data_IF_463853569875
#
_entry.id   IF_463853569875
#
_cell.length_a   1.000
_cell.length_b   1.000
_cell.length_c   1.000
_cell.angle_alpha   90.00
_cell.angle_beta   90.00
_cell.angle_gamma   90.00
#
_symmetry.space_group_name_H-M   'P 1'
#
loop_
_entity.id
_entity.type
_entity.pdbx_description
1 polymer ?
#
# COMPACT_ATOMS: atom_id res chain seq x y z
N UNK A 1 -18.03 23.89 23.57
CA UNK A 1 -17.98 22.43 23.16
C UNK A 1 -15.96 22.91 23.41
N UNK A 2 -15.26 23.03 24.49
CA UNK A 2 -14.07 23.20 24.52
C UNK A 2 -13.24 22.37 23.34
N UNK A 3 -12.31 23.36 22.63
CA UNK A 3 -11.28 22.67 21.53
C UNK A 3 -10.20 22.38 23.03
N UNK A 4 -9.23 20.86 22.54
CA UNK A 4 -8.70 20.58 23.47
C UNK A 4 -7.44 21.49 23.35
N UNK A 5 -6.94 22.31 24.23
CA UNK A 5 -5.51 22.84 23.95
C UNK A 5 -4.23 22.10 23.77
N UNK A 6 -4.17 22.31 23.14
CA UNK A 6 -2.41 22.13 22.70
C UNK A 6 -1.32 22.06 23.56
N UNK A 7 -0.26 21.55 23.87
CA UNK A 7 0.51 21.82 25.27
C UNK A 7 1.25 22.48 24.97
N UNK A 8 1.94 22.88 26.08
CA UNK A 8 2.26 25.02 25.55
C UNK A 8 3.89 24.08 24.38
N UNK A 9 4.15 23.45 25.27
CA UNK A 9 5.57 22.81 24.17
C UNK A 9 5.20 22.28 22.87
N UNK A 10 3.65 22.03 22.19
CA UNK A 10 3.50 21.59 20.78
C UNK A 10 4.04 21.67 19.81
N UNK A 11 4.84 23.48 20.05
CA UNK A 11 5.73 24.30 18.87
C UNK A 11 6.59 24.57 19.33
N UNK A 12 7.51 23.65 19.85
CA UNK A 12 8.92 23.64 20.36
C UNK A 12 9.70 22.71 18.87
N UNK A 13 10.16 23.23 19.11
CA UNK A 13 11.64 23.25 18.01
C UNK A 13 12.10 21.84 18.11
N UNK A 14 12.11 21.24 18.86
CA UNK A 14 11.98 19.76 19.34
C UNK A 14 10.88 19.01 18.54
N UNK A 15 9.83 19.15 18.78
CA UNK A 15 8.75 18.54 18.61
C UNK A 15 8.26 18.68 17.15
N UNK A 16 8.70 19.70 16.62
CA UNK A 16 8.55 20.24 15.23
C UNK A 16 9.40 19.25 14.60
N UNK A 17 10.86 19.50 14.95
CA UNK A 17 11.88 18.71 14.27
C UNK A 17 11.17 16.98 14.20
N UNK A 18 11.12 16.55 15.26
CA UNK A 18 10.65 15.36 15.66
C UNK A 18 9.76 14.86 14.39
N UNK A 19 8.24 15.64 14.29
CA UNK A 19 7.21 15.79 13.52
C UNK A 19 7.86 15.65 12.42
N UNK A 20 8.68 16.72 11.30
CA UNK A 20 9.39 16.27 10.19
C UNK A 20 9.79 14.89 9.90
N UNK A 21 10.69 14.78 10.76
CA UNK A 21 11.50 13.72 10.77
C UNK A 21 10.64 12.02 10.89
N UNK A 22 9.12 12.17 10.96
CA UNK A 22 8.24 11.09 11.73
C UNK A 22 7.44 11.26 9.86
N UNK A 23 6.96 12.16 9.84
CA UNK A 23 6.60 12.67 7.87
C UNK A 23 7.62 11.84 7.21
N UNK A 24 8.79 12.83 7.56
CA UNK A 24 9.43 12.01 6.29
C UNK A 24 10.12 11.05 6.14
N UNK A 25 9.80 9.91 7.51
CA UNK A 25 10.01 8.09 7.31
C UNK A 25 9.11 7.91 6.84
N UNK A 26 7.74 8.33 6.81
CA UNK A 26 6.12 7.53 6.15
C UNK A 26 6.34 7.71 4.94
N UNK A 27 6.60 9.40 4.58
CA UNK A 27 6.76 9.62 3.21
C UNK A 27 7.55 8.66 2.10
N UNK A 28 8.65 8.69 2.77
CA UNK A 28 10.05 8.12 2.20
C UNK A 28 9.74 6.38 1.78
N UNK A 29 8.64 5.83 2.86
CA UNK A 29 8.44 4.31 3.09
C UNK A 29 7.55 4.04 1.75
N UNK A 30 6.27 5.22 1.66
CA UNK A 30 5.11 5.34 0.69
C UNK A 30 6.08 5.10 -0.81
N UNK A 31 6.49 6.24 -0.74
CA UNK A 31 7.52 6.30 -2.04
C UNK A 31 8.38 5.19 -2.12
N UNK A 32 9.00 4.87 -1.68
CA UNK A 32 9.77 3.75 -1.58
C UNK A 32 8.67 2.29 -2.28
N UNK A 33 7.66 1.86 -1.91
CA UNK A 33 6.79 0.96 -2.36
C UNK A 33 6.46 1.30 -3.27
N UNK A 34 6.00 2.58 -3.63
CA UNK A 34 5.76 3.39 -5.27
C UNK A 34 6.74 3.02 -6.43
N UNK A 35 8.09 3.69 -5.86
CA UNK A 35 9.31 3.26 -7.00
C UNK A 35 9.85 1.43 -7.24
N UNK A 36 8.89 0.94 -6.34
CA UNK A 36 9.44 -0.75 -6.89
C UNK A 36 7.97 -0.81 -7.38
N UNK A 37 6.66 -0.51 -7.30
CA UNK A 37 5.69 -0.40 -8.07
C UNK A 37 6.12 -0.29 -9.48
N UNK A 38 6.66 1.23 -9.79
CA UNK A 38 6.94 1.58 -11.04
C UNK A 38 8.63 0.94 -11.85
N UNK A 39 9.07 0.57 -11.05
CA UNK A 39 10.23 -0.24 -11.25
C UNK A 39 9.84 -1.83 -12.11
N UNK A 40 8.93 -2.45 -11.14
CA UNK A 40 8.57 -3.80 -11.61
C UNK A 40 7.78 -3.53 -12.94
N UNK A 41 6.86 -2.89 -13.00
CA UNK A 41 6.16 -2.86 -13.91
C UNK A 41 6.96 -2.14 -15.74
N UNK A 42 7.82 -0.90 -15.14
CA UNK A 42 9.03 -0.51 -16.29
C UNK A 42 9.57 -1.73 -16.89
N UNK A 43 10.28 -2.64 -15.78
CA UNK A 43 11.18 -3.73 -16.34
C UNK A 43 10.34 -4.78 -16.99
N UNK A 44 9.14 -5.05 -16.56
CA UNK A 44 8.03 -5.74 -17.30
C UNK A 44 7.34 -5.42 -18.74
N UNK A 45 7.58 -3.91 -19.27
CA UNK A 45 7.84 -3.59 -20.10
C UNK A 45 8.76 -2.96 -21.05
N UNK A 46 9.70 -3.17 -20.51
CA UNK A 46 11.34 -3.01 -21.16
C UNK A 46 11.82 -4.34 -21.73
N UNK A 47 12.15 -5.20 -20.72
CA UNK A 47 11.87 -7.24 -21.25
C UNK A 47 10.60 -7.62 -22.05
N UNK A 48 9.95 -7.10 -22.34
CA UNK A 48 8.36 -7.86 -23.03
C UNK A 48 8.61 -9.22 -22.42
N UNK A 49 8.30 -9.52 -21.08
CA UNK A 49 8.41 -10.37 -20.23
C UNK A 49 7.24 -10.48 -18.96
N UNK A 50 5.90 -10.92 -19.65
CA UNK A 50 4.94 -10.71 -18.83
C UNK A 50 4.70 -11.43 -17.66
N UNK A 51 4.30 -10.85 -16.39
CA UNK A 51 5.11 -11.84 -14.73
C UNK A 51 3.46 -12.45 -14.24
N UNK A 52 2.42 -12.60 -15.89
CA UNK A 52 1.11 -12.69 -15.50
C UNK A 52 1.18 -14.65 -14.48
N UNK A 53 2.13 -15.30 -14.54
CA UNK A 53 2.42 -16.06 -14.04
C UNK A 53 2.50 -15.87 -12.11
N UNK A 54 2.93 -14.67 -11.79
CA UNK A 54 2.60 -13.92 -10.71
C UNK A 54 1.52 -13.39 -10.15
N UNK A 55 0.08 -13.27 -11.20
CA UNK A 55 -0.98 -12.84 -10.49
C UNK A 55 -1.63 -13.43 -9.56
N UNK A 56 -2.33 -12.82 -9.29
CA UNK A 56 -3.22 -14.16 -7.94
C UNK A 56 -4.41 -14.44 -8.78
N UNK A 57 -4.57 -15.91 -9.02
CA UNK A 57 -5.68 -16.50 -9.77
C UNK A 57 -6.62 -17.42 -8.52
N UNK A 58 -7.46 -17.04 -8.37
CA UNK A 58 -8.60 -17.16 -7.09
C UNK A 58 -8.86 -18.68 -7.39
N UNK A 59 -8.75 -19.69 -6.53
CA UNK A 59 -9.53 -20.91 -6.49
C UNK A 59 -8.44 -21.90 -6.85
N UNK A 60 -7.11 -21.22 -7.33
CA UNK A 60 -5.86 -22.00 -7.67
C UNK A 60 -5.39 -22.01 -7.07
N UNK A 61 -4.49 -23.82 -6.66
CA UNK A 61 -2.98 -23.68 -5.89
C UNK A 61 -2.17 -23.03 -6.18
N UNK A 62 -1.61 -22.80 -7.57
CA UNK A 62 -0.47 -22.18 -8.59
C UNK A 62 -0.76 -20.72 -8.52
N UNK A 63 -2.24 -20.40 -8.02
CA UNK A 63 -2.37 -19.11 -8.30
C UNK A 63 -2.24 -18.10 -6.59
N UNK A 64 -1.19 -19.01 -5.72
CA UNK A 64 -1.57 -18.64 -4.44
C UNK A 64 -0.42 -17.32 -4.23
N UNK A 65 0.95 -17.90 -4.67
CA UNK A 65 2.24 -17.04 -4.68
C UNK A 65 1.71 -15.15 -4.93
N UNK A 66 0.47 -15.35 -5.82
CA UNK A 66 -0.16 -14.22 -6.43
C UNK A 66 -0.67 -13.59 -4.81
N UNK A 67 -0.80 -13.95 -4.02
CA UNK A 67 -1.35 -13.17 -2.85
C UNK A 67 -0.39 -12.00 -1.90
N UNK A 68 1.29 -12.82 -2.68
CA UNK A 68 2.26 -11.72 -2.00
C UNK A 68 2.70 -11.09 -3.16
N UNK A 69 2.80 -11.51 -4.60
CA UNK A 69 3.26 -10.90 -5.59
C UNK A 69 1.71 -10.06 -6.48
N UNK A 70 0.36 -10.24 -6.22
CA UNK A 70 -0.05 -9.33 -6.92
C UNK A 70 -0.46 -7.99 -6.72
N UNK A 71 0.02 -7.67 -5.58
CA UNK A 71 -0.38 -5.96 -5.39
C UNK A 71 1.31 -5.42 -5.84
N UNK A 72 1.95 -5.94 -6.17
CA UNK A 72 3.35 -5.75 -7.18
C UNK A 72 3.02 -5.16 -8.32
N UNK A 73 2.31 -5.74 -8.95
CA UNK A 73 1.77 -5.91 -10.25
C UNK A 73 1.17 -5.15 -10.86
N UNK A 74 0.89 -4.49 -12.04
CA UNK A 74 -0.23 -3.48 -13.01
C UNK A 74 -0.25 -4.32 -14.48
N UNK A 75 -1.87 -4.57 -14.69
CA UNK A 75 -1.83 -4.95 -16.45
C UNK A 75 -1.76 -3.84 -17.01
N UNK A 76 -1.68 -2.61 -16.92
CA UNK A 76 -1.60 -1.18 -17.62
C UNK A 76 -1.64 -0.58 -16.33
N UNK A 77 -0.49 0.78 -17.42
CA UNK A 77 -0.25 2.05 -17.17
C UNK A 77 -1.43 2.84 -16.44
N UNK A 78 -2.27 2.86 -17.06
CA UNK A 78 -3.27 3.17 -16.51
C UNK A 78 -4.10 3.18 -15.11
N UNK A 79 -4.25 1.41 -14.67
CA UNK A 79 -4.18 1.23 -13.39
C UNK A 79 -3.02 1.54 -12.38
N UNK A 80 -2.04 1.47 -12.70
CA UNK A 80 -0.62 1.68 -11.79
C UNK A 80 -0.88 3.50 -11.83
N UNK A 81 -1.03 4.28 -12.57
CA UNK A 81 -1.35 5.50 -12.68
C UNK A 81 -2.40 5.81 -11.17
N UNK A 82 -3.60 5.25 -11.33
CA UNK A 82 -4.25 5.39 -10.53
C UNK A 82 -4.22 4.86 -9.23
N UNK A 83 -3.62 4.29 -8.76
CA UNK A 83 -3.29 3.67 -7.40
C UNK A 83 -2.34 4.32 -6.91
N UNK A 84 -1.22 5.58 -8.21
CA UNK A 84 0.05 5.69 -7.21
C UNK A 84 -0.16 7.30 -6.34
N UNK A 85 -1.40 7.83 -6.37
CA UNK A 85 -1.78 8.82 -5.92
C UNK A 85 -2.35 8.39 -3.95
N UNK A 86 -3.20 7.30 -4.15
CA UNK A 86 -4.19 6.26 -3.16
C UNK A 86 -2.73 5.73 -2.15
N UNK A 87 -1.90 5.03 -2.68
CA UNK A 87 -0.76 4.42 -2.11
C UNK A 87 0.22 5.14 -1.46
N UNK A 88 0.69 6.71 -2.21
CA UNK A 88 1.61 7.69 -1.68
C UNK A 88 0.76 8.20 -0.32
N UNK A 89 -0.57 8.61 -0.75
CA UNK A 89 -1.49 9.89 0.54
C UNK A 89 -1.68 8.28 1.78
N UNK A 90 -2.15 7.17 1.47
CA UNK A 90 -2.80 6.63 2.67
C UNK A 90 -1.77 5.60 3.45
N UNK A 91 -0.20 4.98 2.32
CA UNK A 91 0.71 4.51 3.17
C UNK A 91 1.45 5.97 4.47
N UNK A 92 1.89 7.15 3.83
CA UNK A 92 2.48 8.25 4.39
C UNK A 92 1.07 8.54 6.14
N UNK A 93 0.32 8.43 5.23
CA UNK A 93 -1.15 8.96 6.30
C UNK A 93 -0.92 7.54 7.57
N UNK A 94 -1.07 6.79 7.09
CA UNK A 94 -1.02 5.24 8.03
C UNK A 94 0.16 5.43 9.06
N UNK A 95 1.36 5.66 8.24
CA UNK A 95 2.63 5.41 8.77
C UNK A 95 2.80 6.70 10.08
N UNK A 96 2.91 7.93 9.27
CA UNK A 96 2.76 9.30 10.00
C UNK A 96 1.68 8.99 11.26
N UNK A 97 0.65 8.74 11.10
CA UNK A 97 -0.06 8.99 12.47
C UNK A 97 -0.68 7.90 13.15
N UNK A 98 -0.27 6.74 13.02
CA UNK A 98 -0.47 5.03 13.42
C UNK A 98 0.51 3.78 13.40
N UNK A 99 2.24 4.78 13.55
CA UNK A 99 3.42 3.77 12.76
C UNK A 99 3.24 2.46 13.55
N UNK A 100 3.06 2.23 14.91
CA UNK A 100 3.26 0.64 15.56
C UNK A 100 2.12 -0.06 14.74
N UNK A 101 0.68 0.98 14.80
CA UNK A 101 -0.45 -0.32 14.30
C UNK A 101 -0.40 -0.37 13.05
N UNK A 102 0.24 0.32 12.22
CA UNK A 102 0.75 0.48 10.68
C UNK A 102 1.22 -0.79 10.14
N UNK A 103 2.22 -0.51 10.65
CA UNK A 103 3.37 -1.98 11.20
C UNK A 103 2.62 -3.50 11.15
N UNK A 104 1.59 -3.12 11.48
CA UNK A 104 0.90 -4.80 12.23
C UNK A 104 -0.15 -5.01 11.27
N UNK A 105 -0.92 -3.31 10.55
CA UNK A 105 -1.54 -3.60 9.56
C UNK A 105 -1.52 -3.57 8.08
N UNK A 106 -0.72 -3.27 7.90
CA UNK A 106 0.16 -3.76 6.65
C UNK A 106 -0.32 -4.85 5.75
N UNK A 107 0.98 -5.88 6.41
CA UNK A 107 0.76 -7.27 6.44
C UNK A 107 -0.74 -7.71 6.60
N UNK A 108 -1.14 -7.45 7.29
CA UNK A 108 -2.63 -7.92 7.32
C UNK A 108 -3.56 -7.65 6.47
N UNK A 109 -3.35 -6.18 6.10
CA UNK A 109 -4.55 -5.62 5.04
C UNK A 109 -3.53 -6.07 3.47
N UNK A 110 -2.33 -7.00 3.12
CA UNK A 110 -1.76 -7.06 2.45
C UNK A 110 -2.16 -8.74 1.97
N UNK A 111 -1.65 -9.62 2.85
CA UNK A 111 -2.19 -11.30 2.87
C UNK A 111 -3.77 -11.48 2.61
N UNK A 112 -4.44 -10.68 3.72
CA UNK A 112 -6.09 -10.41 4.23
C UNK A 112 -6.72 -10.22 3.10
N UNK A 113 -6.44 -9.23 2.55
CA UNK A 113 -7.04 -9.21 0.78
C UNK A 113 -6.62 -10.14 -0.15
N UNK A 114 -5.35 -10.25 0.02
CA UNK A 114 -4.90 -11.58 -1.50
C UNK A 114 -5.76 -12.90 -0.93
N UNK A 115 -6.19 -13.06 -0.04
CA UNK A 115 -6.95 -14.47 0.21
C UNK A 115 -8.31 -14.01 0.44
N UNK A 116 -8.77 -13.08 0.65
CA UNK A 116 -10.41 -12.40 0.39
C UNK A 116 -10.22 -12.99 -1.34
N UNK A 117 -9.82 -12.14 -2.25
CA UNK A 117 -9.98 -12.16 -3.66
C UNK A 117 -9.62 -13.47 -4.08
N UNK A 118 -8.81 -14.40 -3.28
CA UNK A 118 -8.24 -15.77 -3.83
C UNK A 118 -9.08 -16.76 -3.63
N UNK A 119 -10.32 -16.63 -2.41
CA UNK A 119 -11.52 -17.01 -1.97
C UNK A 119 -13.00 -16.98 -2.58
N UNK A 120 -13.39 -15.82 -3.32
CA UNK A 120 -14.15 -15.06 -3.55
C UNK A 120 -14.21 -14.10 -4.98
N UNK A 121 -12.89 -13.69 -5.47
CA UNK A 121 -12.78 -13.27 -6.53
C UNK A 121 -13.95 -14.21 -7.87
N UNK A 122 -13.85 -13.40 -8.86
CA UNK A 122 -14.50 -14.08 -10.42
C UNK A 122 -12.88 -15.26 -10.63
N UNK A 123 -13.08 -16.35 -11.23
CA UNK A 123 -11.81 -16.69 -12.33
C UNK A 123 -11.28 -16.04 -13.19
N UNK A 124 -10.47 -15.00 -12.75
CA UNK A 124 -9.51 -14.05 -13.94
C UNK A 124 -8.13 -13.72 -12.77
N UNK A 125 -7.28 -13.64 -13.77
CA UNK A 125 -5.80 -12.64 -13.08
C UNK A 125 -6.25 -11.43 -12.34
N UNK A 126 -6.21 -11.68 -11.25
CA UNK A 126 -6.19 -10.26 -10.30
C UNK A 126 -4.40 -9.77 -10.09
N UNK A 127 -4.27 -8.23 -9.91
CA UNK A 127 -3.39 -7.95 -10.24
C UNK A 127 -3.37 -6.58 -9.45
N UNK A 128 -2.24 -5.64 -8.98
CA UNK A 128 -2.74 -4.34 -8.53
C UNK A 128 -2.75 -4.08 -6.83
N UNK A 129 -2.41 -2.92 -6.65
CA UNK A 129 -2.35 -2.39 -5.32
C UNK A 129 -3.42 -2.02 -4.43
N UNK A 130 -4.61 -2.14 -5.28
CA UNK A 130 -6.35 -1.81 -4.77
C UNK A 130 -6.40 -2.23 -3.83
N UNK A 131 -6.23 -3.87 -3.17
CA UNK A 131 -6.76 -4.23 -2.18
C UNK A 131 -6.04 -3.62 -0.59
N UNK A 132 -4.87 -3.14 -0.82
CA UNK A 132 -4.11 -2.59 -0.02
C UNK A 132 -4.72 -1.67 0.14
N UNK A 133 -4.52 -0.56 -0.85
CA UNK A 133 -5.65 1.31 -1.01
C UNK A 133 -6.91 1.08 -0.21
N UNK A 134 -7.99 0.28 -0.25
CA UNK A 134 -8.73 -0.14 0.16
C UNK A 134 -8.56 -0.39 1.99
N UNK A 135 -7.52 -1.76 1.98
CA UNK A 135 -7.31 -1.88 3.40
C UNK A 135 -7.07 -0.74 4.31
N UNK A 136 -6.21 0.01 3.31
CA UNK A 136 -5.43 1.30 4.36
C UNK A 136 -6.71 2.15 4.83
N UNK A 137 -7.86 2.50 3.37
CA UNK A 137 -8.43 3.16 3.68
C UNK A 137 -9.97 2.50 4.95
N UNK A 138 -10.00 1.77 5.08
CA UNK A 138 -10.68 1.13 6.14
C UNK A 138 -10.07 1.14 7.44
N UNK A 139 -8.63 0.54 7.83
CA UNK A 139 -7.80 0.84 8.62
C UNK A 139 -7.60 2.46 8.94
N UNK A 140 -7.51 3.23 8.42
CA UNK A 140 -7.24 4.64 8.57
C UNK A 140 -8.77 5.44 9.43
N UNK A 141 -9.89 5.03 8.89
CA UNK A 141 -11.40 5.98 8.79
C UNK A 141 -12.67 5.25 9.29
N UNK A 142 -12.40 3.94 9.75
CA UNK A 142 -13.41 3.34 10.63
C UNK A 142 -12.53 2.33 11.79
#
# INVERSE_FOLDING_TARGET
MDLPQLPDDALSPENVKRDRAAWARAFKAAFGLLGLLWLIHGLERLLDTPLRAFALQPGKLEGLIGILTAPLLHGDLAHLVANTPAVLVLLTLAFYTYPKASFRALPLIWIGSGIAVWLFARPSHHLGASGITHGLMLFLFL
#
